data_IF_552530610058
#
_entry.id   IF_552530610058
#
_cell.length_a   1.000
_cell.length_b   1.000
_cell.length_c   1.000
_cell.angle_alpha   90.00
_cell.angle_beta   90.00
_cell.angle_gamma   90.00
#
_symmetry.space_group_name_H-M   'P 1'
#
loop_
_entity.id
_entity.type
_entity.pdbx_description
1 polymer ?
#
# COMPACT_ATOMS: atom_id res chain seq x y z
N UNK A 1 48.28 39.57 -36.66
CA UNK A 1 47.19 38.29 -36.70
C UNK A 1 46.71 37.33 -35.07
N UNK A 2 48.34 37.34 -34.86
CA UNK A 2 48.49 36.50 -33.54
C UNK A 2 47.87 36.89 -31.83
N UNK A 3 48.09 38.54 -32.33
CA UNK A 3 47.37 39.40 -30.93
C UNK A 3 46.12 39.03 -30.91
N UNK A 4 45.25 39.39 -32.24
CA UNK A 4 43.72 39.06 -32.90
C UNK A 4 42.78 38.16 -31.96
N UNK A 5 43.66 36.87 -32.59
CA UNK A 5 43.30 35.61 -31.93
C UNK A 5 43.31 35.49 -30.76
N UNK A 6 44.74 35.87 -29.47
CA UNK A 6 44.47 35.73 -28.24
C UNK A 6 43.58 36.53 -27.87
N UNK A 7 43.17 37.96 -28.19
CA UNK A 7 42.16 39.00 -27.82
C UNK A 7 40.88 38.00 -28.10
N UNK A 8 40.32 37.31 -29.22
CA UNK A 8 39.02 36.74 -29.21
C UNK A 8 39.41 35.64 -28.19
N UNK A 9 40.08 34.60 -28.06
CA UNK A 9 40.10 33.59 -27.10
C UNK A 9 39.91 34.54 -25.63
N UNK A 10 40.56 35.31 -24.95
CA UNK A 10 39.98 35.92 -23.89
C UNK A 10 38.84 36.51 -24.03
N UNK A 11 38.36 36.98 -24.95
CA UNK A 11 36.84 37.38 -24.58
C UNK A 11 36.21 36.26 -24.78
N UNK A 12 36.34 35.22 -25.26
CA UNK A 12 35.48 33.66 -25.11
C UNK A 12 35.59 33.41 -23.71
N UNK A 13 36.84 33.31 -23.24
CA UNK A 13 36.75 32.92 -22.19
C UNK A 13 36.51 33.93 -20.83
N UNK A 14 36.36 35.29 -21.17
CA UNK A 14 35.47 36.47 -20.56
C UNK A 14 34.36 36.20 -20.77
N UNK A 15 33.73 36.38 -21.59
CA UNK A 15 32.54 35.60 -22.15
C UNK A 15 31.80 34.46 -21.40
N UNK A 16 32.42 33.33 -21.26
CA UNK A 16 32.02 32.29 -20.65
C UNK A 16 32.06 32.51 -19.18
N UNK A 17 33.33 33.16 -18.26
CA UNK A 17 33.12 33.47 -17.49
C UNK A 17 32.01 34.30 -16.30
N UNK A 18 31.78 35.12 -17.50
CA UNK A 18 30.62 36.36 -17.20
C UNK A 18 29.05 35.53 -17.31
N UNK A 19 29.08 34.61 -18.15
CA UNK A 19 27.78 33.45 -18.49
C UNK A 19 27.77 33.00 -17.50
N UNK A 20 29.10 31.94 -16.25
CA UNK A 20 29.00 31.54 -15.60
C UNK A 20 28.77 32.34 -13.74
N UNK A 21 28.52 33.49 -13.88
CA UNK A 21 28.60 34.29 -13.12
C UNK A 21 26.91 34.94 -12.77
N UNK A 22 26.46 34.68 -12.53
CA UNK A 22 24.49 35.06 -12.66
C UNK A 22 24.67 36.53 -11.05
N UNK A 23 24.88 37.14 -11.89
CA UNK A 23 24.52 38.35 -10.90
C UNK A 23 22.94 39.32 -11.20
N UNK A 24 22.38 37.59 -11.27
CA UNK A 24 20.68 37.79 -11.11
C UNK A 24 20.77 35.96 -10.95
N UNK A 25 18.68 35.53 -10.30
CA UNK A 25 18.31 34.32 -10.68
C UNK A 25 18.09 34.15 -11.91
N UNK A 26 18.83 33.26 -12.66
CA UNK A 26 18.42 33.27 -14.05
C UNK A 26 17.36 32.09 -14.37
N UNK A 27 17.44 30.99 -13.55
CA UNK A 27 16.05 30.00 -13.03
C UNK A 27 15.48 30.38 -12.24
N UNK A 28 13.56 29.83 -12.26
CA UNK A 28 13.10 30.21 -11.16
C UNK A 28 13.41 29.16 -9.95
N UNK A 29 14.12 28.14 -9.85
CA UNK A 29 14.95 27.38 -8.88
C UNK A 29 16.02 28.57 -8.21
N UNK A 30 16.23 29.41 -8.38
CA UNK A 30 17.27 30.21 -7.74
C UNK A 30 16.47 31.63 -6.74
N UNK A 31 15.55 31.10 -6.92
CA UNK A 31 14.54 32.14 -6.07
C UNK A 31 14.06 31.39 -4.95
N UNK A 32 14.18 29.72 -4.57
CA UNK A 32 14.10 28.69 -3.95
C UNK A 32 14.94 29.08 -2.57
N UNK A 33 14.32 28.99 -1.17
CA UNK A 33 15.03 28.92 0.11
C UNK A 33 15.78 28.32 -0.03
N UNK A 34 17.23 28.87 0.50
CA UNK A 34 18.22 27.80 0.42
C UNK A 34 18.13 26.46 1.33
N UNK A 35 17.30 26.34 2.11
CA UNK A 35 16.90 25.42 2.68
C UNK A 35 15.90 23.94 1.69
N UNK A 36 14.82 24.71 0.82
CA UNK A 36 14.35 23.35 -0.05
C UNK A 36 15.56 23.48 -1.38
N UNK A 37 16.27 24.29 -1.64
CA UNK A 37 17.38 23.76 -2.52
C UNK A 37 18.17 22.57 -1.80
N UNK A 38 18.50 22.91 -0.63
CA UNK A 38 19.64 21.77 0.10
C UNK A 38 18.48 20.65 0.30
N UNK A 39 16.99 20.56 0.23
CA UNK A 39 16.24 19.19 0.39
C UNK A 39 16.19 18.71 -1.09
N UNK A 40 16.20 19.54 -1.51
CA UNK A 40 15.95 18.74 -3.29
C UNK A 40 17.38 17.85 -4.07
N UNK A 41 18.69 18.88 -3.27
CA UNK A 41 20.00 18.18 -3.31
C UNK A 41 20.33 17.11 -2.90
N UNK A 42 19.91 17.14 -1.50
CA UNK A 42 19.85 15.77 -0.38
C UNK A 42 18.90 14.59 -1.99
N UNK A 43 17.62 14.82 -2.09
CA UNK A 43 17.11 13.71 -2.63
C UNK A 43 17.47 13.61 -4.00
N UNK A 44 18.20 14.31 -4.85
CA UNK A 44 18.41 13.87 -5.99
C UNK A 44 19.94 12.96 -5.67
N UNK A 45 20.93 13.08 -4.71
CA UNK A 45 21.99 12.53 -4.39
C UNK A 45 21.41 11.10 -3.34
N UNK A 46 20.08 11.03 -3.02
CA UNK A 46 19.50 9.76 -2.71
C UNK A 46 19.30 9.36 -3.63
N UNK A 47 18.35 9.61 -4.74
CA UNK A 47 18.55 8.58 -5.81
C UNK A 47 19.72 8.45 -6.57
N UNK A 48 20.19 9.25 -7.13
CA UNK A 48 21.63 8.95 -7.75
C UNK A 48 22.37 7.37 -7.03
N UNK A 49 22.26 7.98 -5.15
CA UNK A 49 23.01 6.68 -4.97
C UNK A 49 22.75 5.19 -4.93
N UNK A 50 20.90 5.71 -4.89
CA UNK A 50 20.39 3.91 -5.12
C UNK A 50 20.59 3.38 -7.04
N UNK A 51 20.26 4.56 -7.91
CA UNK A 51 21.06 4.45 -8.85
C UNK A 51 22.40 3.60 -8.82
N UNK A 52 23.52 4.07 -8.49
CA UNK A 52 24.91 3.41 -8.85
C UNK A 52 24.66 2.51 -7.82
N UNK A 53 24.08 2.21 -6.67
CA UNK A 53 23.91 0.59 -5.75
C UNK A 53 23.22 -0.09 -6.97
N UNK A 54 21.99 0.15 -7.82
CA UNK A 54 21.37 -0.82 -8.41
C UNK A 54 22.64 -1.52 -9.58
N UNK A 55 23.47 -0.24 -10.42
CA UNK A 55 23.73 -0.25 -11.63
C UNK A 55 25.61 -1.45 -10.73
N UNK A 56 25.84 -0.85 -9.78
CA UNK A 56 26.70 -2.23 -9.35
C UNK A 56 26.38 -3.87 -9.04
N UNK A 57 25.06 -3.77 -8.63
CA UNK A 57 24.63 -5.00 -8.17
C UNK A 57 24.19 -5.77 -9.58
N UNK A 58 23.66 -5.06 -10.39
CA UNK A 58 23.55 -5.49 -12.12
C UNK A 58 24.99 -5.57 -12.75
N UNK A 59 25.96 -4.75 -12.39
CA UNK A 59 27.15 -5.83 -13.38
C UNK A 59 28.05 -6.64 -12.32
N UNK A 60 27.36 -7.13 -11.34
CA UNK A 60 27.79 -8.02 -10.36
C UNK A 60 26.52 -9.38 -10.63
N UNK A 61 25.95 -9.17 -11.32
CA UNK A 61 25.09 -10.26 -12.06
C UNK A 61 25.06 -10.40 -13.49
N UNK A 62 25.61 -9.60 -13.93
CA UNK A 62 26.01 -9.92 -15.80
C UNK A 62 27.11 -10.93 -15.30
N UNK A 63 27.65 -11.22 -14.54
CA UNK A 63 28.73 -12.25 -14.12
C UNK A 63 28.35 -13.74 -13.84
N UNK A 64 26.90 -13.94 -13.96
CA UNK A 64 25.78 -15.07 -13.23
C UNK A 64 25.10 -15.03 -14.50
N UNK A 65 25.42 -16.62 -15.46
CA UNK A 65 24.72 -17.37 -16.58
C UNK A 65 22.89 -16.86 -16.44
N UNK A 66 22.94 -16.59 -17.62
CA UNK A 66 21.19 -16.17 -17.84
C UNK A 66 20.22 -17.20 -17.16
N UNK A 67 19.78 -16.55 -16.16
CA UNK A 67 18.40 -17.52 -15.67
C UNK A 67 17.59 -17.68 -16.77
N UNK A 68 16.95 -19.14 -16.98
CA UNK A 68 15.28 -19.15 -17.55
C UNK A 68 14.00 -18.67 -16.79
N UNK A 69 13.49 -18.28 -18.00
CA UNK A 69 11.83 -17.34 -17.44
C UNK A 69 11.37 -18.00 -16.27
N UNK A 70 11.21 -18.59 -15.86
CA UNK A 70 10.63 -19.32 -14.80
C UNK A 70 11.64 -18.97 -13.24
N UNK A 71 12.72 -18.71 -13.21
CA UNK A 71 13.69 -18.59 -11.96
C UNK A 71 13.64 -16.81 -11.98
N UNK A 72 13.22 -15.91 -13.13
CA UNK A 72 13.45 -14.76 -12.85
C UNK A 72 12.69 -13.67 -11.70
N UNK A 73 11.32 -14.38 -11.81
CA UNK A 73 10.64 -13.58 -10.69
C UNK A 73 11.22 -14.11 -9.04
N UNK A 74 11.71 -15.16 -8.86
CA UNK A 74 12.33 -15.91 -7.02
C UNK A 74 13.79 -15.04 -7.38
N UNK A 75 14.62 -14.78 -8.15
CA UNK A 75 15.78 -13.83 -8.36
C UNK A 75 15.38 -12.64 -8.18
N UNK A 76 14.36 -11.67 -8.57
CA UNK A 76 13.89 -10.10 -8.51
C UNK A 76 13.52 -10.31 -6.81
N UNK A 77 12.88 -10.96 -6.60
CA UNK A 77 12.23 -11.37 -4.87
C UNK A 77 14.14 -11.61 -3.87
N UNK A 78 14.78 -12.73 -4.39
CA UNK A 78 15.58 -12.47 -3.35
C UNK A 78 16.79 -11.06 -4.03
N UNK A 79 16.87 -10.24 -4.66
CA UNK A 79 17.62 -9.34 -4.65
C UNK A 79 16.58 -8.12 -4.05
N UNK A 80 15.98 -8.23 -4.27
CA UNK A 80 14.77 -6.82 -3.61
C UNK A 80 14.96 -7.27 -1.82
N UNK A 81 14.86 -8.44 -1.31
CA UNK A 81 15.13 -8.74 0.15
C UNK A 81 16.58 -8.61 0.41
N UNK A 82 17.07 -9.05 -0.81
CA UNK A 82 19.03 -8.93 -0.27
C UNK A 82 19.03 -7.15 0.04
N UNK A 83 18.86 -6.63 -1.06
CA UNK A 83 18.80 -4.77 -1.11
C UNK A 83 18.19 -4.55 0.13
N UNK A 84 17.14 -5.05 0.39
CA UNK A 84 16.80 -4.31 1.70
C UNK A 84 17.36 -4.78 3.17
N UNK A 85 17.57 -6.08 3.17
CA UNK A 85 18.81 -6.37 4.00
C UNK A 85 19.61 -6.18 4.38
N UNK A 86 20.42 -5.47 3.21
CA UNK A 86 22.04 -4.48 3.00
C UNK A 86 21.33 -3.18 3.64
N UNK A 87 20.73 -2.62 2.70
CA UNK A 87 20.48 -1.13 3.62
C UNK A 87 19.84 -1.21 4.72
N UNK A 88 18.99 -1.90 5.34
CA UNK A 88 18.90 -1.85 6.90
C UNK A 88 20.12 -2.29 7.77
N UNK A 89 20.76 -2.86 7.05
CA UNK A 89 22.59 -3.16 7.75
C UNK A 89 23.31 -2.23 7.68
N UNK A 90 23.00 -1.62 6.60
CA UNK A 90 23.91 -0.56 6.18
C UNK A 90 23.04 1.13 7.26
N UNK A 91 22.30 1.51 6.99
CA UNK A 91 21.90 2.09 8.00
C UNK A 91 22.16 1.79 9.38
N UNK A 92 21.68 0.37 9.87
CA UNK A 92 22.04 -0.18 11.64
C UNK A 92 23.07 0.86 11.75
N UNK A 93 24.73 0.03 10.45
CA UNK A 93 26.32 0.65 10.89
C UNK A 93 26.49 1.94 10.83
N UNK A 94 25.67 2.45 10.21
CA UNK A 94 25.93 3.63 10.16
C UNK A 94 25.42 4.87 11.57
N UNK A 95 24.01 3.88 12.02
CA UNK A 95 23.62 4.56 13.71
C UNK A 95 24.32 3.64 14.64
N UNK A 96 24.95 2.76 14.22
CA UNK A 96 26.10 2.17 15.70
C UNK A 96 27.30 3.37 15.40
N UNK A 97 27.73 3.99 14.66
CA UNK A 97 28.96 4.49 14.25
C UNK A 97 28.52 6.22 15.10
N UNK A 98 27.56 6.37 14.17
CA UNK A 98 27.20 7.19 14.69
C UNK A 98 26.71 7.67 16.47
N UNK A 99 25.60 6.65 16.65
CA UNK A 99 26.06 6.49 18.45
C UNK A 99 27.10 6.30 19.08
N UNK A 100 28.41 5.62 18.31
CA UNK A 100 29.62 5.38 19.20
C UNK A 100 30.63 6.98 18.85
N UNK A 101 30.44 7.55 18.02
CA UNK A 101 31.05 9.01 18.00
C UNK A 101 30.14 9.80 18.91
N UNK A 102 28.65 9.69 18.80
CA UNK A 102 28.21 10.16 20.42
C UNK A 102 28.41 10.08 21.39
N UNK A 103 28.45 9.11 22.07
CA UNK A 103 28.90 7.96 23.23
C UNK A 103 30.52 8.75 23.32
N UNK A 104 31.07 8.83 22.40
CA UNK A 104 32.75 9.28 23.11
C UNK A 104 32.80 10.43 22.71
N UNK A 105 31.50 11.46 22.49
CA UNK A 105 31.56 13.29 22.69
C UNK A 105 31.01 13.38 23.93
N UNK A 106 30.59 12.25 24.52
CA UNK A 106 29.73 12.13 25.89
C UNK A 106 30.65 12.06 27.07
N UNK A 107 31.52 10.70 26.66
CA UNK A 107 32.50 10.25 27.92
C UNK A 107 34.18 10.57 27.56
N UNK A 108 34.36 10.97 26.50
CA UNK A 108 36.05 11.39 26.14
C UNK A 108 36.24 12.71 26.68
N UNK A 109 36.82 13.41 27.68
CA UNK A 109 37.08 14.38 28.06
C UNK A 109 38.40 15.12 27.31
N UNK A 110 38.72 14.86 25.91
CA UNK A 110 39.06 15.39 25.05
C UNK A 110 39.02 15.82 23.89
N UNK A 111 37.42 15.91 23.87
CA UNK A 111 36.59 16.96 23.35
C UNK A 111 36.25 17.93 23.35
N UNK A 112 36.26 19.38 22.73
CA UNK A 112 36.00 20.52 22.84
C UNK A 112 35.30 20.37 23.69
N UNK A 113 34.81 21.45 25.07
CA UNK A 113 33.75 21.72 25.75
C UNK A 113 32.64 22.35 25.57
N UNK A 114 32.78 23.02 24.30
CA UNK A 114 31.32 23.77 23.92
C UNK A 114 30.68 22.71 22.94
N UNK A 115 31.82 21.43 22.00
CA UNK A 115 31.00 20.72 21.42
C UNK A 115 29.77 19.75 22.44
N UNK A 116 30.94 19.19 23.66
CA UNK A 116 30.25 18.57 24.62
C UNK A 116 29.13 18.75 25.15
N UNK A 117 28.91 19.95 25.41
CA UNK A 117 28.13 20.73 26.61
C UNK A 117 26.62 20.67 25.09
N UNK A 118 26.90 21.41 24.10
CA UNK A 118 26.03 21.06 22.98
C UNK A 118 25.63 19.88 22.96
N UNK A 119 26.32 18.12 22.74
CA UNK A 119 25.77 17.23 22.61
C UNK A 119 25.04 16.53 23.50
N UNK A 120 25.28 17.41 25.41
CA UNK A 120 24.67 17.03 26.35
C UNK A 120 22.79 17.38 26.59
N UNK A 121 23.58 18.53 25.97
CA UNK A 121 21.96 19.13 25.58
C UNK A 121 20.66 18.76 24.57
N UNK A 122 21.27 18.28 23.78
CA UNK A 122 20.76 17.88 22.55
C UNK A 122 20.03 16.38 22.87
N UNK A 123 20.98 15.36 23.97
CA UNK A 123 20.54 14.31 24.23
C UNK A 123 19.88 14.74 25.16
N UNK A 124 19.67 15.36 26.41
CA UNK A 124 19.20 15.95 27.41
C UNK A 124 17.43 15.82 27.10
N UNK A 125 16.78 16.79 25.45
CA UNK A 125 16.30 16.62 24.90
C UNK A 125 15.75 16.26 24.84
N UNK A 126 16.54 15.07 23.26
CA UNK A 126 15.88 13.95 22.96
C UNK A 126 15.43 12.92 23.73
N UNK A 127 15.76 12.73 24.90
CA UNK A 127 15.21 12.05 25.92
C UNK A 127 13.83 12.50 26.64
N UNK A 128 14.23 13.69 26.62
CA UNK A 128 12.97 14.47 27.20
C UNK A 128 12.09 14.22 26.26
N UNK A 129 12.09 14.26 24.99
CA UNK A 129 11.02 14.11 23.60
C UNK A 129 10.35 12.70 23.70
N UNK A 130 11.47 11.49 24.03
CA UNK A 130 11.63 10.42 23.62
C UNK A 130 10.61 9.69 24.83
N UNK A 131 10.52 10.10 26.02
CA UNK A 131 9.95 10.21 27.51
C UNK A 131 8.47 10.37 27.11
N UNK A 132 8.02 11.17 26.40
CA UNK A 132 7.09 11.99 26.24
C UNK A 132 6.40 11.52 25.17
N UNK A 133 6.62 10.54 24.11
CA UNK A 133 6.36 10.11 22.88
C UNK A 133 6.06 8.66 23.82
N UNK A 134 6.91 8.42 24.92
CA UNK A 134 6.43 6.67 25.04
C UNK A 134 4.88 7.24 26.43
N UNK A 135 4.82 7.85 26.84
CA UNK A 135 3.81 8.35 27.96
C UNK A 135 2.76 8.52 27.33
N UNK A 136 2.98 9.22 25.70
CA UNK A 136 1.28 9.30 25.01
C UNK A 136 1.32 7.64 24.47
N UNK A 137 2.58 7.13 23.69
CA UNK A 137 2.41 5.89 22.94
C UNK A 137 1.32 5.27 24.16
N UNK A 138 1.86 4.98 25.32
CA UNK A 138 0.81 4.37 26.58
C UNK A 138 -0.07 4.67 26.98
N UNK A 139 -0.25 5.94 27.06
CA UNK A 139 -1.84 6.58 27.51
C UNK A 139 -3.08 5.65 26.29
N UNK A 140 -2.06 5.89 24.74
CA UNK A 140 -3.47 5.78 23.65
C UNK A 140 -3.35 4.26 23.91
N UNK A 141 -2.53 3.26 23.98
CA UNK A 141 -2.50 2.09 23.71
C UNK A 141 -3.25 1.56 25.32
N UNK A 142 -3.36 1.60 26.17
CA UNK A 142 -4.08 1.65 27.32
C UNK A 142 -5.59 1.74 27.49
N UNK A 143 -5.05 3.13 27.64
CA UNK A 143 -6.68 4.11 28.15
C UNK A 143 -7.46 3.86 26.79
N UNK A 144 -7.08 4.07 25.83
CA UNK A 144 -7.81 5.20 24.85
C UNK A 144 -8.52 3.49 23.77
N UNK A 145 -7.66 2.50 23.57
CA UNK A 145 -8.11 1.79 23.04
C UNK A 145 -8.79 0.99 23.75
N UNK A 146 -8.47 0.42 25.29
CA UNK A 146 -9.39 -0.26 25.75
C UNK A 146 -10.92 0.45 26.40
N UNK A 147 -11.05 1.49 25.98
CA UNK A 147 -12.04 2.53 26.40
C UNK A 147 -13.15 1.95 25.01
N UNK A 148 -12.09 2.05 23.92
CA UNK A 148 -12.76 2.08 22.22
C UNK A 148 -13.27 0.86 22.41
N UNK A 149 -12.57 -0.50 22.62
CA UNK A 149 -12.69 -1.70 22.38
C UNK A 149 -14.10 -1.97 23.40
N UNK A 150 -14.23 -1.29 24.80
CA UNK A 150 -15.57 -1.59 26.01
C UNK A 150 -16.80 -0.69 25.31
N UNK A 151 -16.37 0.44 24.46
CA UNK A 151 -17.70 0.75 23.91
C UNK A 151 -18.03 0.28 22.58
N UNK A 152 -17.48 -0.58 21.53
CA UNK A 152 -17.47 -1.09 20.47
C UNK A 152 -18.42 -2.63 21.45
N UNK A 153 -18.08 -3.33 22.59
CA UNK A 153 -18.56 -4.41 23.11
C UNK A 153 -19.87 -3.95 23.70
N UNK A 154 -19.96 -2.90 23.69
CA UNK A 154 -21.74 -2.14 24.62
C UNK A 154 -22.57 -2.01 23.29
N UNK A 155 -22.14 -1.63 22.31
CA UNK A 155 -22.93 -1.12 21.09
C UNK A 155 -23.17 -2.49 20.32
N UNK A 156 -22.53 -3.58 20.34
CA UNK A 156 -22.68 -5.32 20.16
C UNK A 156 -23.21 -5.30 20.89
N UNK A 157 -23.82 -6.03 22.39
CA UNK A 157 -25.04 -6.10 22.93
C UNK A 157 -26.02 -5.11 22.96
N UNK A 158 -26.22 -4.05 22.46
CA UNK A 158 -27.01 -3.44 22.39
C UNK A 158 -27.58 -3.64 21.07
N UNK A 159 -26.94 -4.01 20.18
CA UNK A 159 -27.65 -3.83 18.88
C UNK A 159 -28.45 -5.65 18.65
N UNK A 160 -27.76 -6.59 19.57
CA UNK A 160 -27.90 -7.89 19.68
C UNK A 160 -29.26 -7.82 20.52
N UNK A 161 -29.68 -7.01 21.71
CA UNK A 161 -30.57 -6.88 22.01
C UNK A 161 -32.26 -6.21 21.72
N UNK A 162 -31.59 -5.26 21.00
CA UNK A 162 -32.45 -4.65 19.73
C UNK A 162 -32.67 -5.68 18.50
N UNK A 163 -32.10 -6.31 18.10
CA UNK A 163 -32.29 -7.34 17.25
C UNK A 163 -33.11 -8.44 17.73
N UNK A 164 -32.98 -8.50 19.11
CA UNK A 164 -34.30 -10.04 19.46
C UNK A 164 -35.58 -8.97 19.84
N UNK A 165 -35.41 -7.90 20.24
CA UNK A 165 -36.54 -7.17 20.52
C UNK A 165 -37.27 -7.10 19.41
N UNK A 166 -36.82 -6.41 18.15
CA UNK A 166 -37.20 -6.91 16.76
C UNK A 166 -37.87 -7.78 16.28
N UNK A 167 -37.11 -9.47 16.53
CA UNK A 167 -37.43 -10.61 16.66
C UNK A 167 -38.73 -10.75 16.96
N UNK A 168 -39.04 -10.47 18.30
CA UNK A 168 -40.21 -10.72 19.57
C UNK A 168 -41.14 -9.81 18.85
N UNK A 169 -41.31 -8.59 18.71
CA UNK A 169 -42.36 -7.53 17.84
C UNK A 169 -42.88 -8.38 16.71
N UNK A 170 -42.02 -8.92 15.79
CA UNK A 170 -42.12 -9.48 14.57
C UNK A 170 -43.00 -10.45 14.77
N UNK A 171 -42.49 -11.71 16.06
CA UNK A 171 -43.22 -12.85 16.12
C UNK A 171 -44.62 -12.03 16.69
N UNK A 172 -45.28 -11.07 17.97
CA UNK A 172 -46.10 -10.72 18.10
C UNK A 172 -47.14 -10.63 16.54
N UNK A 173 -46.51 -9.81 15.99
CA UNK A 173 -47.19 -8.91 14.64
C UNK A 173 -47.50 -10.04 13.91
N UNK A 174 -46.85 -11.30 13.64
CA UNK A 174 -47.14 -12.39 12.52
C UNK A 174 -48.16 -13.17 13.68
N UNK A 175 -48.57 -13.48 14.71
CA UNK A 175 -49.68 -13.85 15.50
C UNK A 175 -51.06 -13.35 15.45
N UNK A 176 -50.69 -12.07 15.68
CA UNK A 176 -52.05 -10.84 15.44
C UNK A 176 -52.64 -10.65 14.08
N UNK A 177 -51.75 -11.05 13.39
CA UNK A 177 -51.77 -11.24 11.35
C UNK A 177 -52.32 -12.58 11.49
N UNK A 178 -52.18 -13.87 11.77
CA UNK A 178 -52.37 -14.73 11.27
C UNK A 178 -54.01 -14.84 12.26
N UNK A 179 -54.46 -14.41 13.29
CA UNK A 179 -55.62 -14.63 14.25
C UNK A 179 -56.28 -13.75 13.63
N UNK A 180 -56.35 -12.60 12.63
CA UNK A 180 -57.20 -11.49 12.35
C UNK A 180 -57.29 -11.54 10.93
N UNK A 181 -56.22 -12.32 9.68
CA UNK A 181 -56.60 -12.40 8.44
C UNK A 181 -55.44 -13.83 7.95
N UNK A 182 -55.67 -15.04 8.28
CA UNK A 182 -55.07 -16.12 7.40
C UNK A 182 -55.06 -16.41 6.48
N UNK A 183 -55.61 -15.35 5.29
CA UNK A 183 -55.12 -15.79 3.88
C UNK A 183 -54.27 -14.34 3.48
N UNK A 184 -53.78 -13.71 4.40
CA UNK A 184 -52.94 -12.63 4.26
C UNK A 184 -51.60 -13.09 4.61
N UNK A 185 -51.57 -13.59 6.31
CA UNK A 185 -50.72 -14.78 6.43
C UNK A 185 -50.00 -15.60 5.94
N UNK A 186 -50.99 -16.60 5.13
CA UNK A 186 -50.27 -17.50 4.44
C UNK A 186 -49.81 -16.62 2.66
N UNK A 187 -50.15 -15.65 2.68
CA UNK A 187 -49.31 -15.10 1.24
C UNK A 187 -48.22 -14.49 1.79
N UNK A 188 -48.05 -14.03 2.73
CA UNK A 188 -46.86 -13.36 3.31
C UNK A 188 -45.64 -14.55 3.42
N UNK A 189 -46.28 -15.64 4.12
CA UNK A 189 -45.33 -16.89 4.20
C UNK A 189 -44.85 -17.38 2.60
N UNK A 190 -45.72 -17.73 2.58
CA UNK A 190 -45.19 -17.97 0.65
C UNK A 190 -44.57 -16.93 0.12
N UNK A 191 -44.44 -15.49 -0.20
CA UNK A 191 -43.92 -14.80 -0.17
C UNK A 191 -42.48 -14.70 0.62
N UNK A 192 -41.92 -14.75 1.40
CA UNK A 192 -41.17 -15.09 2.36
C UNK A 192 -39.90 -16.77 2.15
N UNK A 193 -40.89 -17.76 2.05
CA UNK A 193 -40.24 -18.75 0.99
C UNK A 193 -39.61 -18.51 -0.41
N UNK A 194 -40.22 -17.89 -0.77
CA UNK A 194 -39.51 -17.37 -2.17
C UNK A 194 -38.50 -16.67 -2.42
N UNK A 195 -37.92 -15.61 -1.04
CA UNK A 195 -37.42 -14.64 -1.07
C UNK A 195 -36.28 -15.60 -0.35
N UNK A 196 -36.55 -16.62 -0.08
CA UNK A 196 -35.70 -17.38 0.66
C UNK A 196 -34.91 -17.81 -0.46
N UNK A 197 -35.85 -19.36 -0.89
CA UNK A 197 -34.93 -19.47 -2.03
C UNK A 197 -34.50 -18.83 -3.01
N UNK A 198 -34.48 -17.66 -3.56
CA UNK A 198 -34.17 -16.70 -4.24
C UNK A 198 -32.67 -16.37 -3.52
N UNK A 199 -32.43 -16.24 -2.22
CA UNK A 199 -31.18 -16.21 -1.64
C UNK A 199 -30.50 -16.67 -1.23
N UNK A 200 -30.61 -18.26 -1.28
CA UNK A 200 -29.89 -19.21 -1.36
C UNK A 200 -29.34 -19.42 -2.99
N UNK A 201 -30.36 -19.09 -4.12
CA UNK A 201 -29.94 -19.74 -4.87
C UNK A 201 -28.58 -18.46 -5.62
N UNK A 202 -29.19 -17.12 -5.57
CA UNK A 202 -27.75 -15.98 -5.51
C UNK A 202 -26.69 -16.28 -4.96
N UNK A 203 -26.67 -16.63 -3.80
CA UNK A 203 -25.76 -17.32 -2.72
C UNK A 203 -24.88 -18.73 -3.50
N UNK A 204 -25.03 -19.73 -3.98
CA UNK A 204 -25.47 -20.55 -5.03
C UNK A 204 -24.15 -19.74 -6.15
N UNK A 205 -25.20 -19.35 -6.94
CA UNK A 205 -24.20 -18.76 -7.81
C UNK A 205 -23.11 -17.80 -7.92
N UNK A 206 -23.24 -16.73 -6.99
CA UNK A 206 -22.40 -16.30 -6.09
C UNK A 206 -20.32 -17.06 -6.22
N UNK A 207 -21.00 -17.84 -5.47
CA UNK A 207 -20.19 -19.62 -4.63
C UNK A 207 -19.44 -20.16 -6.19
N UNK A 208 -20.10 -20.23 -7.11
CA UNK A 208 -20.16 -21.04 -8.52
C UNK A 208 -19.10 -19.50 -9.21
N UNK A 209 -19.30 -18.58 -9.06
CA UNK A 209 -18.63 -17.29 -10.21
C UNK A 209 -17.33 -17.65 -9.31
N UNK A 210 -17.27 -17.56 -7.95
CA UNK A 210 -15.76 -17.67 -7.05
C UNK A 210 -14.87 -18.43 -7.41
N UNK A 211 -15.86 -19.60 -7.75
CA UNK A 211 -15.14 -20.92 -7.50
C UNK A 211 -14.40 -21.05 -9.85
N UNK A 212 -15.17 -20.21 -10.28
CA UNK A 212 -15.13 -20.96 -11.66
C UNK A 212 -14.16 -19.57 -11.90
N UNK A 213 -13.92 -18.26 -11.55
CA UNK A 213 -12.95 -17.26 -11.02
C UNK A 213 -11.71 -17.79 -10.60
N UNK A 214 -11.32 -18.61 -9.78
CA UNK A 214 -10.22 -19.28 -9.22
C UNK A 214 -9.74 -20.23 -10.41
N UNK A 215 -10.39 -20.84 -10.67
CA UNK A 215 -10.04 -22.18 -12.11
C UNK A 215 -9.71 -21.28 -13.14
N UNK A 216 -10.00 -20.23 -13.65
CA UNK A 216 -9.99 -19.14 -14.28
C UNK A 216 -8.22 -18.83 -14.78
N UNK A 217 -8.50 -18.48 -13.09
CA UNK A 217 -6.77 -17.97 -12.69
C UNK A 217 -6.03 -18.84 -12.28
N UNK A 218 -5.97 -20.07 -12.16
CA UNK A 218 -4.85 -20.87 -12.05
C UNK A 218 -4.94 -21.70 -13.44
N UNK A 219 -5.48 -21.51 -14.41
CA UNK A 219 -5.09 -21.76 -15.95
C UNK A 219 -5.36 -20.92 -16.79
N UNK A 220 -4.11 -20.02 -17.14
CA UNK A 220 -3.80 -18.85 -18.04
C UNK A 220 -4.53 -18.71 -19.38
N UNK A 221 -4.48 -20.34 -19.88
CA UNK A 221 -5.19 -20.72 -21.26
C UNK A 221 -6.34 -20.89 -21.51
N UNK A 222 -7.30 -21.09 -20.21
CA UNK A 222 -8.73 -21.46 -20.23
C UNK A 222 -8.97 -19.29 -20.62
N UNK A 223 -8.41 -18.25 -19.99
CA UNK A 223 -8.74 -17.13 -19.94
C UNK A 223 -8.52 -16.55 -21.36
N UNK A 224 -7.82 -17.11 -22.02
CA UNK A 224 -7.19 -16.64 -23.37
C UNK A 224 -8.52 -17.39 -24.31
N UNK A 225 -8.76 -18.61 -24.11
CA UNK A 225 -10.01 -19.51 -24.91
C UNK A 225 -11.32 -18.80 -24.72
N UNK A 226 -11.67 -18.47 -23.31
CA UNK A 226 -12.93 -17.36 -22.75
C UNK A 226 -12.63 -16.40 -23.73
N UNK A 227 -11.46 -15.66 -23.78
CA UNK A 227 -11.54 -14.46 -24.18
C UNK A 227 -11.93 -14.05 -26.06
N UNK A 228 -11.05 -15.48 -26.32
CA UNK A 228 -11.71 -15.50 -28.13
C UNK A 228 -12.86 -16.02 -28.28
N UNK A 229 -13.28 -16.72 -27.29
CA UNK A 229 -15.16 -17.29 -27.64
C UNK A 229 -15.68 -16.21 -26.71
N UNK A 230 -15.72 -15.52 -26.39
CA UNK A 230 -16.65 -14.38 -25.61
C UNK A 230 -18.06 -13.95 -26.87
N UNK A 231 -17.61 -13.96 -27.69
CA UNK A 231 -18.96 -13.41 -28.45
C UNK A 231 -19.72 -14.59 -29.24
N UNK A 232 -19.21 -16.07 -28.64
CA UNK A 232 -20.33 -17.30 -29.54
C UNK A 232 -21.50 -17.45 -28.35
N UNK A 233 -21.44 -17.05 -26.91
CA UNK A 233 -22.30 -16.82 -26.06
C UNK A 233 -23.31 -15.73 -25.85
N UNK A 234 -23.98 -15.47 -26.87
CA UNK A 234 -24.75 -14.10 -26.99
C UNK A 234 -26.03 -14.74 -26.00
N UNK A 235 -27.03 -13.76 -25.62
CA UNK A 235 -28.02 -13.63 -24.80
C UNK A 235 -28.79 -14.73 -25.69
N UNK A 236 -28.70 -14.83 -26.57
CA UNK A 236 -29.75 -15.65 -28.06
C UNK A 236 -29.48 -16.69 -27.65
N UNK A 237 -28.27 -17.12 -27.75
CA UNK A 237 -27.39 -18.57 -27.61
C UNK A 237 -28.09 -19.16 -26.45
N UNK A 238 -28.01 -18.47 -25.58
CA UNK A 238 -28.07 -19.05 -24.30
C UNK A 238 -29.88 -19.62 -24.39
N UNK A 239 -30.86 -18.63 -24.95
CA UNK A 239 -31.86 -18.56 -24.76
C UNK A 239 -32.49 -19.72 -25.67
N UNK A 240 -31.67 -19.86 -26.47
CA UNK A 240 -31.84 -21.02 -27.88
C UNK A 240 -31.59 -22.34 -27.27
N UNK A 241 -30.29 -22.77 -25.88
CA UNK A 241 -30.16 -23.61 -25.31
C UNK A 241 -30.88 -24.36 -24.19
N UNK A 242 -31.69 -23.17 -23.92
CA UNK A 242 -32.27 -23.49 -22.82
C UNK A 242 -34.50 -23.67 -23.01
N UNK A 243 -34.34 -23.45 -24.73
CA UNK A 243 -35.28 -23.75 -25.05
C UNK A 243 -35.05 -25.42 -25.68
N UNK A 244 -33.76 -25.42 -26.22
CA UNK A 244 -33.60 -26.75 -26.51
C UNK A 244 -33.91 -27.97 -25.71
N UNK A 245 -33.42 -27.93 -23.90
CA UNK A 245 -33.78 -28.61 -22.76
C UNK A 245 -34.89 -29.08 -22.53
N UNK A 246 -35.64 -27.45 -22.87
CA UNK A 246 -37.75 -27.94 -22.94
C UNK A 246 -37.85 -29.65 -23.98
N UNK A 247 -37.03 -29.73 -25.19
CA UNK A 247 -37.90 -29.83 -26.03
C UNK A 247 -37.33 -31.69 -25.84
N UNK A 248 -36.29 -31.89 -25.08
CA UNK A 248 -35.46 -33.03 -25.14
C UNK A 248 -35.99 -34.00 -23.47
N UNK A 249 -37.06 -33.57 -23.00
CA UNK A 249 -37.83 -34.13 -21.89
C UNK A 249 -38.54 -35.02 -22.91
N UNK A 250 -38.55 -36.64 -22.86
CA UNK A 250 -39.37 -37.49 -23.66
C UNK A 250 -40.69 -37.49 -22.85
N UNK A 251 -42.05 -37.24 -23.28
CA UNK A 251 -43.67 -37.80 -23.10
C UNK A 251 -42.50 -39.13 -22.79
N UNK A 252 -43.29 -39.38 -21.25
CA UNK A 252 -43.29 -40.88 -21.22
C UNK A 252 -43.57 -40.77 -19.41
#
# INVERSE_FOLDING_TARGET
>A
MEEIEKLKRSLLILNASVTGFPVAAVTLDDYKPINEKIKELRESLNCLTARIKTLKIKLNLDSIENPTDDEAPRLVKNLQNNLTNWVINDNAVIACHQSYAVQQALYNKNVDPATHNRVKLLMANLYNLNDSILKYKKEISMNLLEQELSLKDEMYQLLMDYREFLKVQEAIRNEKLAESNPEVAQKKARALKLITKINMMKRLITNFISVASHLVRENPDLKVILKRHRNLIDLDSIIDAKHQERIEEPED
#
